data_IF_849932846931
#
_entry.id   IF_849932846931
#
_cell.length_a   1.000
_cell.length_b   1.000
_cell.length_c   1.000
_cell.angle_alpha   90.00
_cell.angle_beta   90.00
_cell.angle_gamma   90.00
#
_symmetry.space_group_name_H-M   'P 1'
#
loop_
_entity.id
_entity.type
_entity.pdbx_description
1 polymer ?
#
# COMPACT_ATOMS: atom_id res chain seq x y z
N UNK A 1 -0.57 -44.76 -45.47
CA UNK A 1 -1.19 -42.88 -44.11
C UNK A 1 -0.71 -43.05 -42.95
N UNK A 2 0.71 -43.15 -42.84
CA UNK A 2 1.08 -43.08 -41.72
C UNK A 2 0.37 -42.17 -40.46
N UNK A 3 -0.48 -43.04 -39.41
CA UNK A 3 -0.99 -41.88 -38.80
C UNK A 3 0.26 -41.29 -37.50
N UNK A 4 0.44 -40.33 -37.53
CA UNK A 4 1.41 -39.52 -36.56
C UNK A 4 1.52 -40.76 -35.13
N UNK A 5 2.21 -40.92 -34.45
CA UNK A 5 2.33 -41.54 -33.32
C UNK A 5 2.26 -41.19 -32.23
N UNK A 6 2.02 -39.80 -32.25
CA UNK A 6 1.01 -38.76 -31.77
C UNK A 6 0.46 -38.37 -31.36
N UNK A 7 -0.38 -38.75 -33.31
CA UNK A 7 -2.08 -38.77 -33.04
C UNK A 7 -2.54 -39.82 -32.60
N UNK A 8 -2.36 -41.22 -32.54
CA UNK A 8 -2.43 -42.43 -31.84
C UNK A 8 -2.12 -42.05 -30.19
N UNK A 9 -0.98 -41.55 -29.60
CA UNK A 9 -1.10 -41.83 -28.17
C UNK A 9 -1.96 -40.64 -27.47
N UNK A 10 -1.97 -39.40 -28.06
CA UNK A 10 -2.88 -38.57 -27.94
C UNK A 10 -4.70 -38.58 -27.70
N UNK A 11 -4.72 -39.73 -28.75
CA UNK A 11 -6.45 -40.43 -29.12
C UNK A 11 -6.80 -41.41 -28.03
N UNK A 12 -5.31 -42.23 -27.49
CA UNK A 12 -5.47 -43.10 -26.54
C UNK A 12 -5.67 -42.95 -25.47
N UNK A 13 -5.07 -42.01 -25.32
CA UNK A 13 -4.77 -41.55 -23.59
C UNK A 13 -6.00 -40.43 -23.44
N UNK A 14 -7.03 -39.89 -24.34
CA UNK A 14 -7.71 -38.68 -24.00
C UNK A 14 -9.09 -40.17 -24.28
N UNK A 15 -9.14 -41.35 -25.05
CA UNK A 15 -10.16 -42.47 -24.62
C UNK A 15 -9.83 -43.43 -23.45
N UNK A 16 -8.46 -43.56 -22.93
CA UNK A 16 -8.24 -43.58 -21.24
C UNK A 16 -8.97 -42.82 -20.33
N UNK A 17 -8.81 -41.82 -20.47
CA UNK A 17 -9.31 -40.74 -19.80
C UNK A 17 -10.46 -40.67 -19.56
N UNK A 18 -11.45 -41.05 -20.23
CA UNK A 18 -12.86 -40.49 -20.15
C UNK A 18 -13.44 -42.16 -19.74
N UNK A 19 -12.91 -42.87 -19.82
CA UNK A 19 -13.32 -44.40 -19.65
C UNK A 19 -13.21 -44.57 -18.29
N UNK A 20 -11.94 -43.52 -17.46
CA UNK A 20 -11.78 -43.67 -15.90
C UNK A 20 -11.58 -42.63 -15.32
N UNK A 21 -12.61 -41.87 -15.59
CA UNK A 21 -13.20 -40.30 -14.89
C UNK A 21 -12.22 -40.45 -13.09
N UNK A 22 -12.80 -41.35 -12.44
CA UNK A 22 -12.31 -41.18 -10.86
C UNK A 22 -11.14 -40.92 -10.84
N UNK A 23 -10.00 -41.58 -11.40
CA UNK A 23 -9.02 -41.55 -11.03
C UNK A 23 -8.34 -40.54 -11.98
N UNK A 24 -8.66 -39.87 -13.35
CA UNK A 24 -8.04 -38.90 -14.02
C UNK A 24 -8.61 -37.61 -13.29
N UNK A 25 -9.98 -37.11 -12.35
CA UNK A 25 -10.01 -36.09 -11.91
C UNK A 25 -8.97 -35.71 -10.83
N UNK A 26 -8.71 -36.71 -10.30
CA UNK A 26 -8.16 -37.19 -8.64
C UNK A 26 -6.96 -36.57 -9.45
N UNK A 27 -6.27 -36.73 -10.52
CA UNK A 27 -4.81 -36.61 -11.16
C UNK A 27 -4.73 -35.25 -11.24
N UNK A 28 -5.37 -34.69 -12.18
CA UNK A 28 -5.99 -33.22 -12.73
C UNK A 28 -6.32 -32.52 -11.24
N UNK A 29 -7.14 -32.93 -10.55
CA UNK A 29 -7.05 -32.08 -9.07
C UNK A 29 -5.81 -31.71 -8.57
N UNK A 30 -5.14 -32.81 -7.99
CA UNK A 30 -3.72 -32.69 -7.73
C UNK A 30 -2.28 -31.67 -8.33
N UNK A 31 -2.45 -31.61 -9.70
CA UNK A 31 -1.94 -30.76 -10.01
C UNK A 31 -2.46 -28.98 -10.29
N UNK A 32 -3.76 -28.94 -10.31
CA UNK A 32 -4.67 -28.16 -10.54
C UNK A 32 -4.17 -27.14 -9.03
N UNK A 33 -4.21 -28.39 -7.64
CA UNK A 33 -4.14 -27.55 -6.57
C UNK A 33 -2.25 -26.86 -6.51
N UNK A 34 -1.57 -28.22 -7.26
CA UNK A 34 0.06 -27.76 -6.57
C UNK A 34 0.39 -26.25 -7.57
N UNK A 35 -0.28 -25.92 -9.14
CA UNK A 35 -0.36 -25.21 -9.65
C UNK A 35 -1.25 -23.52 -9.58
N UNK A 36 -1.73 -23.75 -8.73
CA UNK A 36 -2.90 -23.01 -8.43
C UNK A 36 -2.01 -22.23 -6.61
N UNK A 37 -1.32 -22.84 -5.93
CA UNK A 37 -0.56 -22.72 -4.63
C UNK A 37 0.77 -21.69 -5.04
N UNK A 38 1.30 -22.50 -6.57
CA UNK A 38 2.51 -22.08 -6.92
C UNK A 38 1.79 -20.49 -7.64
N UNK A 39 0.54 -20.67 -8.65
CA UNK A 39 0.46 -19.09 -9.24
C UNK A 39 -0.16 -17.85 -8.23
N UNK A 40 -1.20 -18.43 -6.64
CA UNK A 40 -0.86 -17.92 -5.75
C UNK A 40 0.41 -17.19 -4.83
N UNK A 41 1.13 -17.70 -5.14
CA UNK A 41 2.61 -17.58 -4.64
C UNK A 41 3.16 -16.09 -5.29
N UNK A 42 3.14 -16.84 -7.11
CA UNK A 42 3.49 -15.69 -8.26
C UNK A 42 3.21 -14.54 -8.03
N UNK A 43 1.43 -14.86 -7.82
CA UNK A 43 0.63 -13.71 -8.20
C UNK A 43 1.06 -12.59 -6.90
N UNK A 44 1.21 -13.38 -5.55
CA UNK A 44 1.36 -12.50 -4.24
C UNK A 44 2.52 -11.62 -4.25
N UNK A 45 4.02 -12.45 -5.02
CA UNK A 45 5.41 -11.63 -5.12
C UNK A 45 5.28 -11.04 -6.23
N UNK A 46 4.44 -10.70 -7.01
CA UNK A 46 4.67 -10.07 -8.33
C UNK A 46 3.91 -8.80 -7.23
N UNK A 47 2.65 -8.92 -6.92
CA UNK A 47 1.87 -8.31 -6.76
C UNK A 47 2.31 -7.48 -4.60
N UNK A 48 3.43 -7.49 -4.28
CA UNK A 48 3.88 -7.38 -2.94
C UNK A 48 4.53 -5.99 -3.33
N UNK A 49 4.65 -5.26 -4.35
CA UNK A 49 4.80 -3.58 -4.43
C UNK A 49 3.55 -2.61 -4.36
N UNK A 50 2.13 -3.34 -4.92
CA UNK A 50 1.00 -3.02 -5.01
C UNK A 50 0.61 -3.43 -3.22
N UNK A 51 0.72 -4.49 -2.57
CA UNK A 51 0.41 -4.55 -0.83
C UNK A 51 1.48 -3.76 -0.37
N UNK A 52 2.73 -3.37 -0.48
CA UNK A 52 3.31 -2.32 0.31
C UNK A 52 2.98 -1.06 -0.19
N UNK A 53 2.15 -0.58 -1.60
CA UNK A 53 1.55 0.20 -1.93
C UNK A 53 0.21 0.63 -0.72
N UNK A 54 -0.17 -0.06 -0.85
CA UNK A 54 -1.51 0.32 0.19
C UNK A 54 -0.60 0.34 1.94
N UNK A 55 0.39 0.19 1.93
CA UNK A 55 1.22 0.43 3.20
C UNK A 55 2.10 1.61 3.13
N UNK A 56 1.92 2.26 1.83
CA UNK A 56 3.00 3.40 1.25
C UNK A 56 1.82 4.39 2.13
N UNK A 57 2.10 4.48 3.46
CA UNK A 57 2.00 5.61 4.57
C UNK A 57 3.30 6.64 4.63
N UNK A 58 4.06 6.18 3.70
CA UNK A 58 5.41 7.12 4.06
C UNK A 58 5.42 7.95 2.66
N UNK A 59 5.03 8.38 2.09
CA UNK A 59 4.98 9.75 1.36
C UNK A 59 4.80 10.71 1.72
N UNK A 60 3.61 10.68 3.02
CA UNK A 60 3.39 11.85 3.87
C UNK A 60 4.59 12.36 4.84
N UNK A 61 5.28 13.64 4.76
CA UNK A 61 6.44 13.64 5.68
C UNK A 61 5.29 14.86 6.53
N UNK A 62 5.13 14.82 7.88
CA UNK A 62 4.90 15.36 9.28
C UNK A 62 5.51 16.07 9.58
N UNK A 63 5.37 17.41 8.94
CA UNK A 63 6.00 19.10 9.85
C UNK A 63 5.54 19.36 11.36
N UNK A 64 6.25 19.32 12.08
CA UNK A 64 5.53 19.86 13.12
C UNK A 64 5.52 21.28 13.57
N UNK A 65 4.65 22.16 13.56
CA UNK A 65 5.13 23.49 14.29
C UNK A 65 4.96 24.06 15.56
N UNK A 66 5.53 25.05 15.20
CA UNK A 66 6.54 25.67 17.00
C UNK A 66 4.50 26.88 17.11
N UNK A 67 4.40 26.55 18.33
CA UNK A 67 3.30 27.70 18.42
C UNK A 67 3.11 29.21 17.78
N UNK A 68 3.82 29.30 17.90
CA UNK A 68 4.66 30.73 17.08
C UNK A 68 4.81 30.58 15.70
N UNK A 69 5.04 29.79 14.81
CA UNK A 69 5.09 29.55 13.66
C UNK A 69 4.26 30.02 12.54
N UNK A 70 5.00 31.01 12.02
CA UNK A 70 4.46 31.20 10.24
C UNK A 70 3.96 30.20 9.54
N UNK A 71 2.74 29.50 9.60
CA UNK A 71 2.41 28.12 9.07
C UNK A 71 2.45 28.60 7.35
N UNK A 72 1.88 29.47 7.01
CA UNK A 72 1.80 30.18 5.92
C UNK A 72 2.59 30.81 4.97
N UNK A 73 4.30 31.26 5.75
CA UNK A 73 5.45 31.23 5.01
C UNK A 73 5.72 29.77 4.84
N UNK A 74 6.24 29.26 5.85
CA UNK A 74 6.08 27.23 5.69
C UNK A 74 5.91 26.88 5.01
N UNK A 75 4.26 26.49 4.53
CA UNK A 75 3.47 26.13 3.59
C UNK A 75 4.22 26.90 1.82
N UNK A 76 4.44 28.00 2.12
CA UNK A 76 4.58 28.53 0.77
C UNK A 76 6.33 27.80 0.32
N UNK A 77 7.18 27.60 1.02
CA UNK A 77 8.36 27.01 1.21
C UNK A 77 8.92 25.81 0.96
N UNK A 78 7.73 24.87 1.52
CA UNK A 78 7.42 23.70 0.73
C UNK A 78 7.17 23.10 -0.44
N UNK A 79 5.92 24.39 -0.40
CA UNK A 79 5.37 23.89 -1.74
C UNK A 79 6.55 24.58 -3.39
N UNK A 80 7.30 25.45 -2.81
CA UNK A 80 8.23 25.89 -3.71
C UNK A 80 9.19 24.32 -4.06
N UNK A 81 9.32 23.51 -3.43
CA UNK A 81 9.98 22.29 -3.63
C UNK A 81 9.74 21.60 -4.72
N UNK A 82 10.27 21.48 -5.84
CA UNK A 82 10.04 20.27 -6.86
C UNK A 82 9.39 18.81 -6.34
N UNK A 83 10.32 18.67 -5.03
CA UNK A 83 10.03 17.66 -4.84
C UNK A 83 8.89 17.04 -4.00
N UNK A 84 8.20 18.38 -3.67
CA UNK A 84 6.69 18.62 -2.94
C UNK A 84 5.70 18.55 -4.03
N UNK A 85 4.78 17.37 -3.90
CA UNK A 85 3.27 17.22 -4.81
C UNK A 85 2.25 17.97 -4.17
N UNK A 86 2.13 18.51 -2.47
CA UNK A 86 0.70 19.03 -2.24
C UNK A 86 1.45 19.35 -0.80
N UNK A 87 1.12 20.35 -0.24
CA UNK A 87 0.81 20.59 1.42
C UNK A 87 -0.40 20.52 1.48
N UNK A 88 -1.14 19.61 3.03
CA UNK A 88 -1.80 20.32 3.48
C UNK A 88 -1.93 20.63 5.02
N UNK A 89 -2.19 22.05 5.51
CA UNK A 89 -2.34 23.04 6.54
C UNK A 89 -3.31 21.75 7.74
N UNK A 90 -2.82 21.43 8.78
CA UNK A 90 -3.29 20.56 10.22
C UNK A 90 -3.96 21.37 11.22
N UNK A 91 -4.82 21.80 12.06
CA UNK A 91 -4.43 22.82 12.75
C UNK A 91 -4.46 21.78 14.44
N UNK A 92 -4.05 22.01 15.33
CA UNK A 92 -3.86 21.37 16.45
C UNK A 92 -5.34 20.46 17.21
N UNK A 93 -6.39 21.42 16.74
CA UNK A 93 -7.20 21.02 17.16
C UNK A 93 -8.05 19.92 16.29
N UNK A 94 -7.56 20.03 15.08
CA UNK A 94 -8.20 18.74 13.58
C UNK A 94 -7.16 17.83 13.69
N UNK A 95 -5.81 17.61 14.42
CA UNK A 95 -5.35 16.79 14.60
C UNK A 95 -5.34 16.19 15.87
N UNK A 96 -5.86 16.66 16.65
CA UNK A 96 -6.42 16.01 18.00
C UNK A 96 -7.54 15.32 17.89
N UNK A 97 -8.47 15.80 16.90
CA UNK A 97 -9.56 15.21 16.75
C UNK A 97 -9.28 13.71 15.86
N UNK A 98 -8.64 14.06 14.62
CA UNK A 98 -8.02 12.82 14.16
C UNK A 98 -7.62 11.49 14.89
N UNK A 99 -6.52 12.06 15.39
CA UNK A 99 -5.93 11.51 16.86
C UNK A 99 -7.03 10.60 17.57
N UNK A 100 -7.94 11.36 18.05
CA UNK A 100 -9.31 10.47 18.57
C UNK A 100 -10.10 9.38 18.26
N UNK A 101 -9.99 9.89 16.92
CA UNK A 101 -10.91 8.87 16.08
C UNK A 101 -9.86 7.55 15.33
N UNK A 102 -9.05 7.87 15.30
CA UNK A 102 -8.02 6.79 15.00
C UNK A 102 -7.83 5.72 16.67
N UNK A 103 -7.64 6.52 17.75
CA UNK A 103 -7.33 5.97 19.26
C UNK A 103 -9.05 4.94 19.51
N UNK A 104 -10.07 5.68 19.24
CA UNK A 104 -11.52 4.90 19.38
C UNK A 104 -11.89 6.27 20.27
N UNK A 105 -11.08 6.93 21.03
CA UNK A 105 -11.11 7.79 22.40
C UNK A 105 -12.19 8.91 21.59
N UNK A 106 -13.39 9.71 22.73
CA UNK A 106 -14.16 10.01 22.65
C UNK A 106 -13.88 11.83 22.03
N UNK A 107 -14.33 12.15 21.52
CA UNK A 107 -13.68 14.02 20.98
C UNK A 107 -14.24 15.00 22.24
N UNK A 108 -15.48 14.79 23.10
CA UNK A 108 -15.48 15.02 24.52
C UNK A 108 -15.02 15.19 25.11
N UNK A 109 -14.00 13.34 25.57
CA UNK A 109 -13.35 13.49 26.90
C UNK A 109 -12.49 14.29 26.25
N UNK A 110 -11.45 14.52 25.40
CA UNK A 110 -10.59 15.49 25.64
C UNK A 110 -10.57 16.81 25.19
N UNK A 111 -11.63 17.26 25.65
CA UNK A 111 -12.27 18.87 25.75
C UNK A 111 -11.45 19.49 27.13
N UNK A 112 -11.56 17.97 27.52
CA UNK A 112 -10.91 18.65 29.56
C UNK A 112 -9.23 18.77 29.72
N UNK A 113 -8.74 18.32 28.84
CA UNK A 113 -7.42 18.44 28.08
C UNK A 113 -6.34 19.67 28.01
N UNK A 114 -5.48 19.93 28.45
CA UNK A 114 -4.56 21.59 27.30
C UNK A 114 -4.57 20.54 26.26
N UNK A 115 -4.72 20.92 24.86
CA UNK A 115 -4.68 20.41 23.54
C UNK A 115 -2.58 19.89 23.94
N UNK A 116 -1.99 18.76 23.61
CA UNK A 116 -0.79 18.14 23.86
C UNK A 116 0.05 18.25 22.18
N UNK A 117 -1.50 18.13 21.26
CA UNK A 117 -0.33 17.88 20.17
C UNK A 117 -0.41 19.50 19.25
N UNK A 118 0.51 19.64 18.74
CA UNK A 118 0.55 20.74 17.90
C UNK A 118 0.29 20.70 16.68
N UNK A 119 0.02 22.00 15.70
CA UNK A 119 -0.43 22.04 14.61
C UNK A 119 0.90 21.92 13.57
N UNK A 120 0.30 20.81 12.58
CA UNK A 120 1.21 20.43 11.31
C UNK A 120 0.51 20.73 9.72
N UNK A 121 2.09 20.95 9.51
CA UNK A 121 2.31 20.82 7.53
C UNK A 121 2.19 19.34 7.24
N UNK A 122 1.00 18.84 6.57
CA UNK A 122 1.47 17.36 6.37
C UNK A 122 1.96 17.52 4.62
N UNK A 123 3.54 17.46 4.26
CA UNK A 123 3.69 17.18 2.95
C UNK A 123 3.69 15.72 2.26
N UNK A 124 3.30 16.16 0.90
CA UNK A 124 3.46 14.72 0.39
C UNK A 124 4.51 14.95 -0.72
N UNK A 125 4.94 14.04 -0.69
CA UNK A 125 6.71 13.93 -1.72
C UNK A 125 5.98 13.02 -2.90
N UNK A 126 6.27 13.85 -4.09
CA UNK A 126 6.75 13.64 -5.73
C UNK A 126 7.06 11.87 -5.57
N UNK A 127 8.84 11.29 -4.82
CA UNK A 127 8.94 10.42 -4.68
C UNK A 127 9.48 10.09 -3.82
N UNK A 128 9.04 8.20 -2.48
CA UNK A 128 9.61 7.84 -1.78
C UNK A 128 10.92 8.32 -1.52
N UNK A 129 11.89 8.00 -2.44
CA UNK A 129 13.48 8.36 -1.95
C UNK A 129 13.56 9.29 -1.49
N UNK A 130 12.61 10.70 -1.60
CA UNK A 130 12.78 12.39 -1.84
C UNK A 130 12.90 12.60 -0.13
N UNK A 131 12.02 11.54 0.35
CA UNK A 131 11.43 11.69 1.56
C UNK A 131 13.03 12.17 3.05
N UNK A 132 13.86 12.13 2.64
CA UNK A 132 14.52 12.08 3.64
C UNK A 132 15.15 13.48 3.30
N UNK A 133 15.14 13.62 2.08
CA UNK A 133 15.64 15.31 1.49
C UNK A 133 14.81 16.20 1.88
N UNK A 134 13.63 15.96 1.74
CA UNK A 134 12.61 16.97 1.89
C UNK A 134 12.24 16.98 3.82
N UNK A 135 12.32 15.91 4.65
CA UNK A 135 12.14 16.31 5.93
C UNK A 135 13.62 17.30 6.66
N UNK A 136 14.55 16.88 5.85
CA UNK A 136 16.13 17.10 6.36
C UNK A 136 15.78 19.32 6.18
N UNK A 137 15.15 19.28 4.76
CA UNK A 137 15.23 20.35 4.34
C UNK A 137 13.61 21.38 5.37
N UNK A 138 12.75 20.45 5.69
CA UNK A 138 11.67 21.50 6.46
C UNK A 138 12.54 21.37 7.89
N UNK A 139 13.58 20.60 8.74
CA UNK A 139 13.58 20.40 9.52
C UNK A 139 14.54 22.07 9.94
N UNK A 140 15.07 22.35 8.86
CA UNK A 140 15.76 23.71 9.16
C UNK A 140 15.07 25.32 8.75
N UNK A 141 13.69 25.03 8.83
CA UNK A 141 12.94 25.93 8.85
C UNK A 141 12.05 26.61 10.21
#
# INVERSE_FOLDING_TARGET
MERSALEFILHETWTAMRRNPLITVASIGNLTIALLVLGAFALGAINLDYMAGMQAKSTVVHVYLEPDADWGAIENTLYGDQRVKDTEFVSAEANLQKWAKMNGIDPDALKIINNPLPAEVLVTVVDPDDIAAVADAAGAL
#
